data_IF_446771780661
#
_entry.id   IF_446771780661
#
_cell.length_a   1.000
_cell.length_b   1.000
_cell.length_c   1.000
_cell.angle_alpha   90.00
_cell.angle_beta   90.00
_cell.angle_gamma   90.00
#
_symmetry.space_group_name_H-M   'P 1'
#
loop_
_entity.id
_entity.type
_entity.pdbx_description
1 polymer ?
#
# COMPACT_ATOMS: atom_id res chain seq x y z
N UNK A 1 0.06 -7.41 7.32
CA UNK A 1 -1.62 -8.66 6.68
C UNK A 1 -0.74 -9.21 5.28
N UNK A 2 -1.48 -9.89 5.37
CA UNK A 2 -1.37 -10.90 3.96
C UNK A 2 -1.78 -10.92 3.21
N UNK A 3 -1.11 -11.35 1.98
CA UNK A 3 -2.13 -10.75 0.51
C UNK A 3 -3.79 -11.26 0.60
N UNK A 4 -3.59 -12.12 1.06
CA UNK A 4 -5.41 -12.62 0.75
C UNK A 4 -6.41 -11.88 1.23
N UNK A 5 -5.93 -10.86 2.53
CA UNK A 5 -6.83 -10.19 3.71
C UNK A 5 -6.72 -9.18 2.70
N UNK A 6 -5.56 -8.90 2.41
CA UNK A 6 -5.47 -7.11 1.31
C UNK A 6 -6.10 -7.25 -0.03
N UNK A 7 -6.02 -8.49 -0.54
CA UNK A 7 -7.11 -8.93 -1.69
C UNK A 7 -8.48 -8.30 -1.56
N UNK A 8 -8.96 -9.29 -0.70
CA UNK A 8 -10.05 -9.37 -0.20
C UNK A 8 -10.67 -7.38 -0.22
N UNK A 9 -9.86 -7.28 0.99
CA UNK A 9 -10.27 -5.92 1.64
C UNK A 9 -10.51 -4.78 0.65
N UNK A 10 -9.13 -4.65 -0.74
CA UNK A 10 -9.41 -3.70 -1.33
C UNK A 10 -10.76 -4.01 -2.35
N UNK A 11 -10.72 -5.36 -3.07
CA UNK A 11 -11.85 -5.38 -3.33
C UNK A 11 -13.08 -4.91 -3.00
N UNK A 12 -13.16 -5.26 -1.96
CA UNK A 12 -14.70 -5.25 -0.98
C UNK A 12 -14.51 -3.31 -1.48
N UNK A 13 -13.72 -3.02 -0.79
CA UNK A 13 -13.29 -1.22 -0.86
C UNK A 13 -14.13 -0.90 -2.27
N UNK A 14 -13.67 -1.02 -3.26
CA UNK A 14 -13.66 -1.19 -4.53
C UNK A 14 -15.37 -1.62 -5.29
N UNK A 15 -15.57 -1.83 -4.37
CA UNK A 15 -17.61 -2.60 -4.83
C UNK A 15 -17.35 -3.35 -5.51
N UNK A 16 -16.55 -3.83 -6.14
CA UNK A 16 -16.17 -5.08 -6.99
C UNK A 16 -16.17 -6.78 -6.63
N UNK A 17 -17.18 -7.34 -7.15
CA UNK A 17 -17.28 -8.41 -6.85
C UNK A 17 -15.89 -10.03 -7.42
N UNK A 18 -15.92 -10.58 -7.20
CA UNK A 18 -14.97 -11.81 -7.77
C UNK A 18 -14.85 -11.49 -8.85
N UNK A 19 -16.34 -11.61 -9.50
CA UNK A 19 -16.61 -12.02 -10.94
C UNK A 19 -15.92 -10.89 -11.83
N UNK A 20 -16.15 -10.16 -11.37
CA UNK A 20 -15.84 -8.81 -11.92
C UNK A 20 -14.30 -8.74 -12.38
N UNK A 21 -13.74 -8.87 -10.86
CA UNK A 21 -12.23 -8.46 -10.52
C UNK A 21 -11.57 -9.78 -11.92
N UNK A 22 -11.93 -11.84 -11.88
CA UNK A 22 -11.82 -11.92 -12.44
C UNK A 22 -12.02 -11.88 -13.87
N UNK A 23 -13.07 -10.98 -14.76
CA UNK A 23 -12.91 -10.53 -15.81
C UNK A 23 -12.16 -9.75 -16.50
N UNK A 24 -12.04 -8.51 -14.95
CA UNK A 24 -10.63 -8.04 -15.50
C UNK A 24 -9.28 -8.32 -15.58
N UNK A 25 -9.09 -9.13 -14.66
CA UNK A 25 -7.41 -9.46 -14.84
C UNK A 25 -7.88 -10.38 -16.58
N UNK A 26 -8.59 -10.95 -16.66
CA UNK A 26 -8.50 -12.06 -17.87
C UNK A 26 -8.69 -13.27 -17.45
N UNK A 27 -8.70 -13.82 -16.63
CA UNK A 27 -9.04 -15.02 -15.79
C UNK A 27 -10.50 -15.81 -16.27
N UNK A 28 -10.73 -16.81 -16.84
CA UNK A 28 -11.66 -17.34 -17.33
C UNK A 28 -12.61 -17.91 -15.82
N UNK A 29 -12.10 -17.94 -14.94
CA UNK A 29 -12.78 -18.44 -13.66
C UNK A 29 -12.84 -17.41 -12.44
N UNK A 30 -13.54 -17.58 -11.99
CA UNK A 30 -13.51 -16.36 -10.63
C UNK A 30 -13.43 -17.43 -9.75
N UNK A 31 -13.21 -18.82 -9.73
CA UNK A 31 -12.67 -19.72 -8.32
C UNK A 31 -11.16 -19.45 -8.18
N UNK A 32 -10.74 -18.71 -8.98
CA UNK A 32 -9.02 -18.71 -8.58
C UNK A 32 -9.16 -17.62 -8.01
N UNK A 33 -9.83 -16.25 -7.40
CA UNK A 33 -10.13 -15.61 -6.76
C UNK A 33 -10.32 -15.85 -5.75
N UNK A 34 -11.30 -16.45 -5.58
CA UNK A 34 -11.63 -17.32 -4.38
C UNK A 34 -10.51 -18.05 -3.86
N UNK A 35 -9.67 -19.01 -4.43
CA UNK A 35 -8.80 -19.22 -3.96
C UNK A 35 -7.43 -18.75 -3.43
N UNK A 36 -7.30 -17.29 -4.30
CA UNK A 36 -6.25 -16.13 -3.44
C UNK A 36 -7.01 -15.50 -2.52
N UNK A 37 -8.26 -15.31 -2.22
CA UNK A 37 -8.52 -14.48 -0.35
C UNK A 37 -8.92 -15.47 -0.02
N UNK A 38 -8.64 -17.29 0.11
CA UNK A 38 -8.53 -17.71 1.14
C UNK A 38 -7.51 -18.24 1.69
N UNK A 39 -6.19 -17.70 1.15
CA UNK A 39 -4.86 -18.03 1.03
C UNK A 39 -4.75 -19.78 0.22
N UNK A 40 -5.20 -19.96 -0.06
CA UNK A 40 -4.99 -21.60 -0.58
C UNK A 40 -3.92 -21.30 -1.70
N UNK A 41 -4.03 -20.51 -2.43
CA UNK A 41 -3.42 -20.13 -3.76
C UNK A 41 -2.63 -18.64 -3.61
N UNK A 42 -1.20 -18.66 -4.12
CA UNK A 42 -0.59 -17.57 -4.35
C UNK A 42 -0.24 -17.31 -5.46
N UNK A 43 -0.63 -15.84 -6.21
CA UNK A 43 -0.84 -15.29 -7.46
C UNK A 43 1.05 -14.78 -7.47
N UNK A 44 1.20 -15.38 -9.17
CA UNK A 44 2.58 -14.91 -9.08
C UNK A 44 2.75 -13.36 -9.51
N UNK A 45 3.75 -12.56 -9.31
CA UNK A 45 3.93 -11.39 -9.22
C UNK A 45 3.22 -10.87 -10.71
N UNK A 46 3.29 -10.91 -11.89
CA UNK A 46 2.59 -10.53 -12.83
C UNK A 46 1.49 -10.16 -12.87
N UNK A 47 0.34 -11.34 -12.41
CA UNK A 47 -0.69 -11.50 -11.93
C UNK A 47 -1.20 -10.69 -10.28
N UNK A 48 -0.67 -10.13 -9.63
CA UNK A 48 -0.87 -9.35 -9.03
C UNK A 48 -0.80 -8.00 -8.86
N UNK A 49 0.53 -7.93 -9.79
CA UNK A 49 0.47 -6.58 -10.99
C UNK A 49 -0.97 -6.01 -11.78
N UNK A 50 -1.20 -7.02 -12.39
CA UNK A 50 -2.63 -6.84 -12.77
C UNK A 50 -3.86 -6.98 -12.27
N UNK A 51 -4.01 -7.52 -11.11
CA UNK A 51 -4.75 -7.46 -9.96
C UNK A 51 -4.67 -5.83 -10.06
N UNK A 52 -3.82 -5.50 -8.96
CA UNK A 52 -3.32 -3.87 -8.68
C UNK A 52 -3.88 -2.60 -9.49
N UNK A 53 -3.79 -2.81 -11.31
CA UNK A 53 -4.44 -2.04 -12.20
C UNK A 53 -5.92 -2.43 -12.27
N UNK A 54 -6.13 -3.33 -12.22
CA UNK A 54 -7.55 -3.49 -12.13
C UNK A 54 -8.29 -3.20 -11.05
N UNK A 55 -7.82 -3.02 -9.73
CA UNK A 55 -8.31 -2.23 -8.49
C UNK A 55 -7.66 -1.09 -8.45
N UNK A 56 -7.27 -0.35 -9.10
CA UNK A 56 -6.74 0.88 -9.43
C UNK A 56 -5.77 1.58 -7.86
N UNK A 57 -4.96 0.37 -7.37
CA UNK A 57 -3.94 1.01 -6.44
C UNK A 57 -2.74 0.59 -7.02
N UNK A 58 -1.74 0.84 -6.37
CA UNK A 58 -0.16 1.05 -6.20
C UNK A 58 0.13 -0.47 -5.96
N UNK A 59 0.88 -1.44 -6.97
CA UNK A 59 0.61 -2.80 -6.61
C UNK A 59 1.59 -2.78 -5.27
N UNK A 60 2.62 -2.51 -4.74
CA UNK A 60 3.04 -2.48 -3.30
C UNK A 60 1.98 -2.31 -2.03
N UNK A 61 0.92 -2.24 -2.97
CA UNK A 61 -0.05 -2.20 -1.45
C UNK A 61 -0.49 -3.42 -1.71
N UNK A 62 -0.44 -4.59 -2.45
CA UNK A 62 -0.99 -6.20 -2.61
C UNK A 62 -0.06 -6.72 -2.07
N UNK A 63 1.79 -6.38 -2.71
CA UNK A 63 2.68 -7.14 -1.93
C UNK A 63 2.89 -7.53 -0.75
N UNK A 64 3.09 -8.89 -0.25
CA UNK A 64 3.45 -9.40 1.01
C UNK A 64 5.10 -8.57 1.01
N UNK A 65 4.55 -7.87 2.72
CA UNK A 65 5.82 -7.54 3.58
C UNK A 65 6.05 -8.11 4.41
N UNK A 66 5.51 -9.35 4.47
CA UNK A 66 6.21 -10.36 5.68
C UNK A 66 7.72 -10.45 5.69
N UNK A 67 8.42 -10.39 6.97
CA UNK A 67 9.57 -9.54 7.34
C UNK A 67 10.17 -7.91 7.53
N UNK A 68 9.04 -7.03 7.40
CA UNK A 68 9.18 -5.68 7.23
C UNK A 68 8.55 -5.39 8.76
N UNK A 69 8.50 -4.90 9.68
CA UNK A 69 7.78 -4.12 10.60
C UNK A 69 7.31 -2.81 10.45
N UNK A 70 6.16 -2.37 11.49
CA UNK A 70 6.18 -0.93 10.77
C UNK A 70 7.01 -0.14 11.67
N UNK A 71 7.80 -0.35 12.22
CA UNK A 71 9.26 0.71 12.62
C UNK A 71 9.74 0.84 11.26
N UNK A 72 10.42 -0.04 10.42
CA UNK A 72 11.28 0.03 9.43
C UNK A 72 10.38 0.40 8.04
N UNK A 73 8.99 -0.08 7.75
CA UNK A 73 8.30 1.37 7.09
C UNK A 73 8.30 2.46 7.14
N UNK A 74 8.27 3.12 8.89
CA UNK A 74 8.31 4.59 8.48
C UNK A 74 9.65 4.94 8.58
N UNK A 75 10.86 4.01 8.95
CA UNK A 75 12.43 4.35 9.03
C UNK A 75 12.42 5.03 7.33
N UNK A 76 11.65 4.25 6.22
CA UNK A 76 11.98 4.18 4.75
C UNK A 76 11.28 5.37 4.29
N UNK A 77 9.84 5.82 5.11
CA UNK A 77 9.31 6.83 4.58
C UNK A 77 9.88 8.11 5.24
N UNK A 78 10.44 8.08 6.09
CA UNK A 78 11.06 9.53 6.47
C UNK A 78 12.98 9.69 5.92
N UNK A 79 13.47 9.16 6.19
CA UNK A 79 14.18 8.22 4.98
C UNK A 79 14.11 9.48 3.11
N UNK A 80 13.48 9.09 2.68
CA UNK A 80 12.49 9.12 1.68
C UNK A 80 12.15 10.86 1.86
N UNK A 81 11.80 11.16 2.81
CA UNK A 81 11.04 12.25 2.86
C UNK A 81 12.01 13.83 3.28
N UNK A 82 13.17 12.74 3.79
CA UNK A 82 14.90 13.63 3.64
C UNK A 82 14.98 13.89 2.37
N UNK A 83 15.66 13.04 1.89
CA UNK A 83 16.25 12.93 0.80
C UNK A 83 15.68 13.44 -0.13
N UNK A 84 14.14 12.82 -0.82
CA UNK A 84 13.86 12.81 -1.66
C UNK A 84 11.97 13.60 -1.65
N UNK A 85 11.65 14.62 -1.03
CA UNK A 85 10.56 15.04 -0.93
C UNK A 85 9.14 14.89 -1.77
N UNK A 86 9.71 14.95 -3.17
CA UNK A 86 8.97 14.77 -4.40
C UNK A 86 8.91 13.73 -4.56
N UNK A 87 9.69 13.16 -4.40
CA UNK A 87 9.28 11.46 -4.71
C UNK A 87 7.94 10.88 -4.01
N UNK A 88 8.20 11.27 -2.40
CA UNK A 88 7.16 10.43 -1.35
C UNK A 88 5.52 11.54 -2.00
N UNK A 89 5.59 12.64 -2.34
CA UNK A 89 4.47 13.21 -3.49
C UNK A 89 3.92 12.69 -4.25
N UNK A 90 4.40 11.85 -5.07
CA UNK A 90 4.28 11.07 -6.06
C UNK A 90 3.56 9.37 -5.85
N UNK A 91 4.72 9.05 -4.77
CA UNK A 91 3.82 7.89 -4.33
C UNK A 91 2.65 7.56 -3.78
N UNK A 92 2.46 8.95 -2.16
CA UNK A 92 0.79 8.91 -1.64
C UNK A 92 -0.23 10.05 -2.35
N UNK A 93 -1.08 9.06 -2.09
CA UNK A 93 -2.32 9.94 -3.02
C UNK A 93 -2.48 11.18 -1.81
N UNK A 94 -3.58 11.75 -2.52
CA UNK A 94 -3.60 13.18 -1.29
C UNK A 94 -4.10 13.12 -0.06
N UNK A 95 -5.31 12.00 0.17
CA UNK A 95 -5.44 11.67 1.49
C UNK A 95 -4.34 11.38 2.44
N UNK A 96 -3.07 10.93 1.89
CA UNK A 96 -1.69 11.03 2.67
C UNK A 96 -1.27 12.21 2.89
N UNK A 97 -1.27 13.37 2.36
CA UNK A 97 -0.37 14.53 2.02
C UNK A 97 -0.77 14.72 3.46
N UNK A 98 -1.89 14.75 3.77
CA UNK A 98 -2.17 15.72 5.45
C UNK A 98 -1.34 14.96 6.27
N UNK A 99 -1.24 13.73 6.08
CA UNK A 99 -0.73 12.44 7.27
C UNK A 99 0.74 12.94 7.16
N UNK A 100 1.31 13.23 6.04
CA UNK A 100 3.15 13.52 5.81
C UNK A 100 3.23 15.44 6.20
N UNK A 101 2.03 15.96 6.34
CA UNK A 101 2.30 17.26 6.90
C UNK A 101 2.18 17.01 8.41
N UNK A 102 1.26 16.50 8.71
CA UNK A 102 1.29 16.06 10.41
C UNK A 102 3.18 15.72 10.94
N UNK A 103 3.01 15.18 10.10
CA UNK A 103 4.25 14.18 10.59
C UNK A 103 6.01 15.37 10.25
N UNK A 104 5.86 16.31 9.36
CA UNK A 104 6.81 17.60 8.98
C UNK A 104 6.27 18.29 10.71
N UNK A 105 5.59 18.44 10.29
CA UNK A 105 5.10 19.87 11.96
C UNK A 105 5.89 19.04 13.38
N UNK A 106 5.98 17.93 13.47
CA UNK A 106 6.00 17.43 14.44
C UNK A 106 7.83 16.89 14.52
N UNK A 107 8.12 16.56 13.93
CA UNK A 107 9.66 16.68 13.48
C UNK A 107 10.39 18.26 13.60
N UNK A 108 9.65 19.66 13.23
CA UNK A 108 9.97 20.48 13.20
C UNK A 108 9.77 21.18 14.61
N UNK A 109 8.58 20.91 15.35
CA UNK A 109 8.39 21.24 16.53
C UNK A 109 9.70 20.79 17.56
N UNK A 110 10.18 19.77 17.29
CA UNK A 110 11.07 18.84 17.83
C UNK A 110 12.84 19.62 17.63
N UNK A 111 12.89 19.88 16.24
CA UNK A 111 14.14 20.30 15.98
C UNK A 111 14.12 21.93 16.86
N UNK A 112 13.33 22.47 16.53
CA UNK A 112 12.80 24.08 17.33
C UNK A 112 12.81 23.92 18.98
N UNK A 113 12.09 23.04 19.70
CA UNK A 113 12.65 22.30 21.13
C UNK A 113 13.79 22.41 21.22
N UNK A 114 14.89 21.69 19.98
CA UNK A 114 16.19 21.58 20.85
C UNK A 114 17.09 22.88 20.54
N UNK A 115 16.76 23.42 19.39
CA UNK A 115 17.38 24.82 18.95
C UNK A 115 17.27 25.83 20.24
N UNK A 116 16.39 25.94 21.14
CA UNK A 116 15.79 26.81 21.91
C UNK A 116 16.82 25.58 22.91
N UNK A 117 17.10 24.71 23.61
CA UNK A 117 17.85 24.50 24.53
C UNK A 117 19.04 24.76 24.75
N UNK A 118 19.56 25.88 24.00
CA UNK A 118 20.76 26.05 23.59
C UNK A 118 21.17 27.24 24.00
#
# INVERSE_FOLDING_TARGET
MNFNLKLKKIRTFRKMTQKELSEKIGLTDQHRIVQYEKGVRVPKKDLVDKMATALDVNPYTLYDTAGRDASEMMELLFWLDEFNPSALHLFLPRKCLLLHYIFHQEISEEETGAGQMD
#
